data_IF_757490770115
#
_entry.id   IF_757490770115
#
_cell.length_a   1.000
_cell.length_b   1.000
_cell.length_c   1.000
_cell.angle_alpha   90.00
_cell.angle_beta   90.00
_cell.angle_gamma   90.00
#
_symmetry.space_group_name_H-M   'P 1'
#
loop_
_entity.id
_entity.type
_entity.pdbx_description
1 polymer ?
#
# COMPACT_ATOMS: atom_id res chain seq x y z
N UNK A 1 8.26 3.89 -48.67
CA UNK A 1 7.04 4.23 -49.50
C UNK A 1 6.41 4.36 -48.28
N UNK A 2 6.19 5.81 -48.17
CA UNK A 2 5.16 6.18 -46.94
C UNK A 2 3.47 6.29 -47.01
N UNK A 3 3.07 5.83 -46.24
CA UNK A 3 1.94 6.07 -46.19
C UNK A 3 0.96 5.49 -44.65
N UNK A 4 0.50 7.16 -44.28
CA UNK A 4 -0.65 7.79 -44.42
C UNK A 4 -1.11 8.53 -43.20
N UNK A 5 -1.03 9.99 -43.13
CA UNK A 5 -1.48 10.25 -41.82
C UNK A 5 -2.74 11.06 -42.33
N UNK A 6 -3.76 10.76 -41.77
CA UNK A 6 -4.69 11.49 -41.81
C UNK A 6 -5.99 11.27 -40.59
N UNK A 7 -5.74 12.39 -39.71
CA UNK A 7 -6.56 12.97 -38.96
C UNK A 7 -7.98 13.22 -39.34
N UNK A 8 -9.62 12.34 -38.33
CA UNK A 8 -10.69 12.60 -38.96
C UNK A 8 -11.17 12.16 -37.76
N UNK A 9 -12.30 12.86 -36.98
CA UNK A 9 -13.13 14.19 -37.12
C UNK A 9 -14.03 13.84 -36.07
N UNK A 10 -13.84 15.24 -35.65
CA UNK A 10 -14.92 15.64 -34.20
C UNK A 10 -16.98 14.54 -34.36
N UNK A 11 -17.84 14.75 -33.25
CA UNK A 11 -18.72 15.00 -33.47
C UNK A 11 -19.07 14.03 -32.27
N UNK A 12 -19.34 13.03 -31.18
CA UNK A 12 -20.94 13.68 -31.40
C UNK A 12 -20.91 13.68 -29.38
N UNK A 13 -21.94 15.43 -29.03
CA UNK A 13 -22.29 15.64 -28.19
C UNK A 13 -23.51 14.61 -27.90
N UNK A 14 -23.09 13.67 -26.37
CA UNK A 14 -24.15 12.75 -26.29
C UNK A 14 -24.86 13.09 -24.21
N UNK A 15 -25.63 14.18 -24.70
CA UNK A 15 -26.12 14.44 -23.30
C UNK A 15 -27.45 13.13 -22.68
N UNK A 16 -27.53 13.42 -21.60
CA UNK A 16 -28.19 12.68 -20.72
C UNK A 16 -27.66 11.70 -19.50
N UNK A 17 -28.00 12.10 -18.80
CA UNK A 17 -28.85 11.74 -17.29
C UNK A 17 -28.03 10.84 -16.48
N UNK A 18 -27.48 10.46 -15.33
CA UNK A 18 -28.33 9.64 -14.43
C UNK A 18 -28.25 10.14 -13.11
N UNK A 19 -29.48 10.66 -12.41
CA UNK A 19 -29.66 11.07 -11.18
C UNK A 19 -29.61 10.17 -9.96
N UNK A 20 -28.43 10.22 -9.43
CA UNK A 20 -28.41 9.32 -8.51
C UNK A 20 -28.21 10.18 -6.83
N UNK A 21 -29.70 10.18 -6.07
CA UNK A 21 -29.62 10.51 -4.90
C UNK A 21 -29.20 9.56 -3.98
N UNK A 22 -28.34 10.80 -3.32
CA UNK A 22 -28.54 11.29 -1.68
C UNK A 22 -28.62 9.81 -0.97
N UNK A 23 -27.68 9.26 -0.46
CA UNK A 23 -27.74 7.88 0.38
C UNK A 23 -26.47 7.18 1.16
N UNK A 24 -26.32 7.96 2.41
CA UNK A 24 -25.31 7.38 2.79
C UNK A 24 -25.15 5.73 3.12
N UNK A 25 -23.95 4.84 3.10
CA UNK A 25 -23.68 3.87 3.86
C UNK A 25 -22.29 4.01 3.53
N UNK A 26 -21.43 4.74 3.87
CA UNK A 26 -20.11 4.42 3.97
C UNK A 26 -19.77 4.12 5.57
N UNK A 27 -19.54 2.59 5.35
CA UNK A 27 -19.40 1.77 6.85
C UNK A 27 -19.23 0.16 6.25
N UNK A 28 -18.89 -0.46 5.24
CA UNK A 28 -19.07 -1.47 4.92
C UNK A 28 -17.99 -2.47 4.03
N UNK A 29 -16.52 -1.35 3.97
CA UNK A 29 -15.25 -2.19 3.37
C UNK A 29 -14.48 -2.38 3.92
N UNK A 30 -14.80 -2.49 5.73
CA UNK A 30 -13.62 -2.26 6.66
C UNK A 30 -13.63 -3.94 7.05
N UNK A 31 -14.16 -4.94 6.62
CA UNK A 31 -14.54 -6.77 6.62
C UNK A 31 -13.92 -7.36 5.43
N UNK A 32 -12.42 -6.76 5.72
CA UNK A 32 -11.69 -8.07 4.86
C UNK A 32 -10.71 -8.75 5.53
N UNK A 33 -11.68 -10.19 5.98
CA UNK A 33 -10.90 -11.26 6.20
C UNK A 33 -9.91 -11.10 7.48
N UNK A 34 -10.21 -10.05 8.63
CA UNK A 34 -9.27 -9.93 9.31
C UNK A 34 -9.45 -11.56 10.35
N UNK A 35 -8.71 -11.56 11.14
CA UNK A 35 -8.19 -13.11 11.73
C UNK A 35 -8.37 -13.04 13.06
N UNK A 36 -8.14 -11.50 14.01
CA UNK A 36 -8.26 -11.43 15.29
C UNK A 36 -8.20 -9.72 15.39
N UNK A 37 -8.69 -9.55 16.11
CA UNK A 37 -8.37 -8.60 16.96
C UNK A 37 -7.39 -8.36 18.33
N UNK A 38 -6.62 -7.67 18.12
CA UNK A 38 -5.64 -7.76 18.99
C UNK A 38 -4.84 -6.31 19.61
N UNK A 39 -5.05 -5.97 20.99
CA UNK A 39 -4.85 -5.00 21.77
C UNK A 39 -3.40 -5.00 21.39
N UNK A 40 -2.94 -3.55 21.45
CA UNK A 40 -1.45 -3.00 21.38
C UNK A 40 -1.01 -3.31 22.59
N UNK A 41 -1.39 -3.46 23.65
CA UNK A 41 -0.37 -3.56 24.63
C UNK A 41 0.12 -5.20 25.23
N UNK A 42 -0.57 -5.91 24.10
CA UNK A 42 -0.62 -7.44 24.12
C UNK A 42 0.60 -8.05 22.63
N UNK A 43 1.00 -6.32 21.81
CA UNK A 43 2.27 -6.61 21.26
C UNK A 43 3.50 -6.13 21.50
N UNK A 44 4.23 -6.57 21.06
CA UNK A 44 5.66 -6.51 21.29
C UNK A 44 6.41 -5.42 20.32
N UNK A 45 6.91 -4.10 21.40
CA UNK A 45 7.59 -2.77 20.71
C UNK A 45 8.59 -3.22 20.26
N UNK A 46 9.10 -3.09 19.20
CA UNK A 46 10.89 -2.93 19.02
C UNK A 46 11.18 -1.64 18.60
N UNK A 47 12.29 -0.85 19.70
CA UNK A 47 12.36 0.68 19.72
C UNK A 47 13.57 0.60 18.37
N UNK A 48 14.39 -0.51 18.09
CA UNK A 48 15.31 -0.31 17.15
C UNK A 48 14.35 -0.20 15.71
N UNK A 49 13.32 -0.74 15.25
CA UNK A 49 12.68 -0.88 13.82
C UNK A 49 11.84 0.18 14.02
N UNK A 50 10.95 -0.06 14.93
CA UNK A 50 9.93 0.88 15.71
C UNK A 50 8.94 0.48 15.01
N UNK A 51 8.60 -0.99 14.95
CA UNK A 51 7.85 -1.94 15.01
C UNK A 51 6.89 -2.46 15.73
N UNK A 52 5.91 -3.06 15.71
CA UNK A 52 5.43 -3.55 17.05
C UNK A 52 5.02 -5.14 16.34
N UNK A 53 5.34 -6.33 17.36
CA UNK A 53 5.11 -7.67 16.82
C UNK A 53 4.44 -8.60 17.62
N UNK A 54 3.55 -9.80 16.73
CA UNK A 54 2.93 -10.44 17.58
C UNK A 54 3.51 -12.05 17.06
N UNK A 55 2.97 -13.06 18.13
CA UNK A 55 3.88 -14.55 17.55
C UNK A 55 2.06 -14.63 16.64
N UNK A 56 2.62 -15.26 15.58
CA UNK A 56 1.30 -15.83 14.74
C UNK A 56 1.40 -17.42 14.70
N UNK A 57 0.15 -18.04 14.73
CA UNK A 57 0.19 -19.46 14.97
C UNK A 57 0.93 -20.01 13.96
N UNK A 58 1.20 -19.82 12.58
CA UNK A 58 2.37 -20.45 11.67
C UNK A 58 3.59 -20.47 11.76
N UNK A 59 4.15 -19.90 12.77
CA UNK A 59 5.19 -19.66 13.41
C UNK A 59 6.44 -18.62 13.12
N UNK A 60 5.91 -17.96 12.73
CA UNK A 60 6.25 -16.17 12.12
C UNK A 60 6.19 -15.19 13.20
N UNK A 61 5.60 -14.23 13.06
CA UNK A 61 4.96 -12.55 13.47
C UNK A 61 4.50 -12.01 12.87
N UNK A 62 3.28 -11.38 13.20
CA UNK A 62 2.45 -10.21 12.39
C UNK A 62 3.38 -8.92 12.92
N UNK A 63 4.22 -8.02 11.68
CA UNK A 63 4.54 -7.04 12.29
C UNK A 63 3.83 -5.57 11.34
N UNK A 64 4.14 -4.66 12.12
CA UNK A 64 3.25 -3.43 12.18
C UNK A 64 4.15 -2.13 12.28
N UNK A 65 4.11 -1.11 11.42
CA UNK A 65 5.47 -0.20 11.57
C UNK A 65 4.37 0.97 12.74
N UNK A 66 5.11 1.37 13.69
CA UNK A 66 4.31 3.15 14.62
C UNK A 66 3.69 4.03 13.70
N UNK A 67 4.96 4.38 11.93
CA UNK A 67 4.03 5.31 11.08
C UNK A 67 2.62 4.88 10.70
N UNK A 68 2.50 3.54 10.68
CA UNK A 68 0.97 2.91 10.24
C UNK A 68 -0.19 3.30 11.14
N UNK A 69 0.58 2.88 12.39
CA UNK A 69 -0.50 2.64 12.99
C UNK A 69 -0.94 4.88 13.59
N UNK A 70 -0.17 5.66 13.26
CA UNK A 70 0.05 7.17 13.57
C UNK A 70 -1.06 7.79 12.60
N UNK A 71 -0.72 7.06 11.20
CA UNK A 71 -1.37 7.45 9.70
C UNK A 71 -3.12 6.75 10.42
N UNK A 72 -3.45 6.15 11.19
CA UNK A 72 -4.80 5.18 11.35
C UNK A 72 -5.05 3.76 10.66
N UNK A 73 -3.32 3.45 10.39
CA UNK A 73 -3.89 2.27 9.72
C UNK A 73 -3.20 0.91 10.55
N UNK A 74 -4.59 0.49 11.48
CA UNK A 74 -4.57 -0.72 12.10
C UNK A 74 -4.31 -2.19 12.01
N UNK A 75 -3.90 -2.57 10.71
CA UNK A 75 -3.44 -3.38 9.89
C UNK A 75 -1.85 -4.48 10.03
N UNK A 76 -1.73 -5.16 10.49
CA UNK A 76 -0.68 -5.60 11.38
C UNK A 76 -0.84 -7.19 10.28
N UNK A 77 -0.15 -7.27 9.51
CA UNK A 77 0.00 -8.00 8.21
C UNK A 77 1.17 -8.97 8.80
N UNK A 78 1.22 -10.83 8.72
CA UNK A 78 2.34 -11.77 8.40
C UNK A 78 3.01 -12.07 7.46
N UNK A 79 3.72 -11.91 7.02
CA UNK A 79 4.72 -12.30 6.06
C UNK A 79 4.50 -13.47 5.42
N UNK A 80 4.45 -14.99 6.26
CA UNK A 80 4.49 -16.04 5.88
C UNK A 80 3.06 -16.65 5.76
N UNK A 81 1.68 -16.22 6.13
CA UNK A 81 0.59 -16.88 6.29
C UNK A 81 -0.46 -15.56 5.74
N UNK A 82 0.05 -14.52 5.06
CA UNK A 82 -0.99 -13.29 4.29
C UNK A 82 -2.17 -13.47 5.38
N UNK A 83 -2.32 -13.58 6.41
CA UNK A 83 -3.19 -13.23 7.82
C UNK A 83 -3.06 -11.59 7.97
N UNK A 84 -4.17 -11.48 8.07
CA UNK A 84 -4.35 -9.81 8.81
C UNK A 84 -4.63 -9.84 9.93
N UNK A 85 -4.12 -8.97 10.75
CA UNK A 85 -4.82 -8.74 11.75
C UNK A 85 -5.09 -7.51 12.77
N UNK A 86 -6.14 -6.89 13.26
CA UNK A 86 -6.70 -5.46 13.69
C UNK A 86 -5.94 -5.43 14.73
N UNK A 87 -5.54 -4.11 15.20
CA UNK A 87 -4.63 -3.53 16.33
C UNK A 87 -5.35 -2.59 16.47
N UNK A 88 -5.95 -3.14 17.70
CA UNK A 88 -6.95 -1.82 18.78
C UNK A 88 -5.36 -1.05 19.27
N UNK A 89 -5.88 0.09 19.16
CA UNK A 89 -4.63 0.91 19.77
C UNK A 89 -5.82 2.71 20.10
N UNK A 90 -5.37 3.26 21.27
CA UNK A 90 -5.55 4.45 21.34
C UNK A 90 -4.42 5.29 20.79
N UNK A 91 -4.08 6.42 20.26
CA UNK A 91 -3.54 7.44 20.00
C UNK A 91 -2.05 7.72 21.31
N UNK A 92 -2.95 7.96 22.29
CA UNK A 92 -2.38 7.81 23.62
C UNK A 92 -1.17 6.85 24.21
N UNK A 93 -1.48 5.69 23.64
CA UNK A 93 -0.93 4.28 23.87
C UNK A 93 0.36 4.07 23.21
N UNK A 94 0.50 4.71 22.52
CA UNK A 94 1.52 5.09 20.81
C UNK A 94 2.60 5.61 21.75
N UNK A 95 4.03 5.06 21.80
CA UNK A 95 5.01 5.76 22.63
C UNK A 95 5.49 6.84 21.19
N UNK A 96 5.31 8.26 21.60
CA UNK A 96 5.57 9.50 21.43
C UNK A 96 7.08 9.70 21.12
N UNK A 97 7.73 9.07 20.08
CA UNK A 97 8.92 9.78 19.79
C UNK A 97 9.04 11.25 19.34
N UNK A 98 8.51 11.68 20.38
CA UNK A 98 8.59 13.39 20.05
C UNK A 98 10.43 13.97 19.99
N UNK A 99 11.26 12.99 19.68
CA UNK A 99 12.48 13.29 19.47
C UNK A 99 13.32 13.29 18.32
N UNK A 100 12.97 12.22 17.39
CA UNK A 100 13.74 11.58 15.79
C UNK A 100 12.64 11.25 15.01
N UNK A 101 12.30 12.01 14.00
CA UNK A 101 11.63 11.49 12.58
C UNK A 101 10.77 11.93 12.35
N UNK A 102 10.27 13.62 12.10
CA UNK A 102 9.49 14.08 11.32
C UNK A 102 10.45 14.61 10.03
N UNK A 103 9.40 13.91 8.77
CA UNK A 103 10.43 14.07 6.99
C UNK A 103 11.50 13.27 6.80
N UNK A 104 11.33 12.60 5.47
CA UNK A 104 12.62 11.64 4.87
C UNK A 104 12.24 9.93 4.78
N UNK A 105 11.16 9.56 4.30
CA UNK A 105 10.93 8.65 3.26
C UNK A 105 9.96 8.92 2.15
N UNK A 106 10.52 9.87 1.17
CA UNK A 106 10.90 9.70 -0.30
C UNK A 106 11.27 8.65 -0.68
N UNK A 107 10.82 7.43 -1.81
CA UNK A 107 11.76 7.06 -3.02
C UNK A 107 12.33 6.16 -3.39
N UNK A 108 12.05 5.34 -3.75
CA UNK A 108 12.72 4.16 -4.46
C UNK A 108 13.02 2.64 -4.13
N UNK A 109 12.01 1.85 -4.85
CA UNK A 109 12.34 0.60 -4.51
C UNK A 109 12.29 0.04 -6.01
N UNK A 110 12.36 0.21 -7.14
CA UNK A 110 12.96 -0.87 -8.18
C UNK A 110 12.15 -0.73 -9.83
N UNK A 111 12.03 0.23 -9.90
CA UNK A 111 11.50 0.57 -11.43
C UNK A 111 12.95 0.00 -12.72
N UNK A 112 13.32 -1.45 -12.85
CA UNK A 112 13.90 -1.76 -13.45
C UNK A 112 14.15 -1.52 -14.63
N UNK A 113 14.83 -1.19 -15.78
CA UNK A 113 14.52 -1.19 -17.11
C UNK A 113 15.65 -1.53 -17.62
N UNK A 114 15.58 -2.90 -18.12
CA UNK A 114 16.31 -3.24 -19.07
C UNK A 114 16.24 -2.94 -20.65
N UNK A 115 17.03 -1.86 -21.23
CA UNK A 115 17.10 -1.52 -22.14
C UNK A 115 19.06 -1.54 -22.85
N UNK A 116 18.77 -2.09 -24.00
CA UNK A 116 19.66 -1.92 -24.98
C UNK A 116 21.81 -2.89 -24.77
N UNK A 117 21.61 -4.09 -25.56
CA UNK A 117 23.27 -4.24 -26.52
C UNK A 117 22.54 -3.73 -27.76
N UNK A 118 22.95 -2.96 -28.35
CA UNK A 118 22.69 -2.91 -29.21
C UNK A 118 24.55 -3.77 -30.04
N UNK A 119 24.49 -5.03 -30.69
CA UNK A 119 25.12 -5.52 -31.24
C UNK A 119 25.37 -5.57 -32.98
N UNK A 120 25.61 -4.30 -33.57
CA UNK A 120 25.72 -4.48 -35.19
C UNK A 120 27.11 -5.46 -35.60
N UNK A 121 26.95 -6.10 -36.00
CA UNK A 121 28.35 -6.57 -36.90
C UNK A 121 27.51 -6.92 -38.34
N UNK A 122 27.97 -6.23 -39.14
CA UNK A 122 27.83 -6.44 -40.41
C UNK A 122 28.74 -7.60 -41.40
N UNK A 123 28.11 -7.78 -42.09
CA UNK A 123 28.25 -8.42 -43.50
C UNK A 123 29.46 -8.60 -44.29
N UNK A 124 30.00 -9.34 -44.27
CA UNK A 124 31.21 -9.75 -45.21
C UNK A 124 31.41 -10.97 -45.70
N UNK A 125 30.77 -11.53 -47.27
CA UNK A 125 30.65 -12.73 -47.69
C UNK A 125 30.48 -13.00 -48.46
#
# INVERSE_FOLDING_TARGET
MPSTTTTAAASSLTTLNLTGSSGASAKDAEDLDMYDEIEIEDMTYDPTLQIYHYPCPCGDRFEISLGSLREGEDVAVCPSCSLMVRVIFDLEDLVDDEEEGSDEEEEEKGKGKEEEEEGKEKEEK
#
